data_IF_760074282854
#
_entry.id   IF_760074282854
#
_cell.length_a   1.000
_cell.length_b   1.000
_cell.length_c   1.000
_cell.angle_alpha   90.00
_cell.angle_beta   90.00
_cell.angle_gamma   90.00
#
_symmetry.space_group_name_H-M   'P 1'
#
loop_
_entity.id
_entity.type
_entity.pdbx_description
1 polymer ?
#
# COMPACT_ATOMS: atom_id res chain seq x y z
N UNK A 1 0.51 -15.21 -57.00
CA UNK A 1 0.91 -13.89 -57.62
C UNK A 1 0.23 -12.97 -57.74
N UNK A 2 0.26 -12.79 -56.07
CA UNK A 2 1.25 -11.16 -56.05
C UNK A 2 1.09 -10.19 -57.12
N UNK A 3 0.53 -8.96 -56.75
CA UNK A 3 0.62 -7.98 -54.87
C UNK A 3 0.38 -6.63 -55.31
N UNK A 4 0.10 -5.85 -54.50
CA UNK A 4 0.03 -4.46 -54.34
C UNK A 4 -0.99 -3.56 -53.57
N UNK A 5 -1.75 -3.75 -52.36
CA UNK A 5 -0.42 -2.56 -51.38
C UNK A 5 -1.33 -1.36 -51.58
N UNK A 6 -2.15 -0.56 -51.08
CA UNK A 6 -1.69 0.85 -50.37
C UNK A 6 -2.49 1.16 -49.45
N UNK A 7 -2.26 1.58 -47.86
CA UNK A 7 -3.27 2.31 -47.44
C UNK A 7 -2.84 3.45 -47.12
N UNK A 8 -3.22 4.73 -47.41
CA UNK A 8 -2.50 6.09 -46.19
C UNK A 8 -3.53 6.62 -45.42
N UNK A 9 -3.85 6.70 -44.12
CA UNK A 9 -3.55 7.97 -43.48
C UNK A 9 -5.07 9.38 -43.45
N UNK A 10 -5.83 8.99 -42.52
CA UNK A 10 -6.35 10.38 -41.58
C UNK A 10 -6.51 11.46 -41.91
N UNK A 11 -7.86 11.99 -41.55
CA UNK A 11 -8.34 13.24 -41.05
C UNK A 11 -9.78 13.91 -41.89
N UNK A 12 -10.39 14.24 -40.48
CA UNK A 12 -11.86 15.52 -40.97
C UNK A 12 -13.41 15.34 -41.18
N UNK A 13 -14.22 15.30 -40.02
CA UNK A 13 -15.01 15.02 -39.91
C UNK A 13 -15.68 16.28 -39.10
N UNK A 14 -15.82 17.27 -39.51
CA UNK A 14 -16.18 18.70 -39.15
C UNK A 14 -18.04 18.70 -38.27
N UNK A 15 -17.91 19.15 -37.08
CA UNK A 15 -19.31 19.38 -36.46
C UNK A 15 -19.77 19.88 -36.83
N UNK A 16 -21.07 19.41 -37.54
CA UNK A 16 -22.51 20.22 -37.61
C UNK A 16 -23.40 19.62 -36.66
N UNK A 17 -23.04 21.15 -35.61
CA UNK A 17 -24.16 20.89 -34.97
C UNK A 17 -25.57 21.79 -34.81
N UNK A 18 -26.31 20.62 -35.47
CA UNK A 18 -27.95 20.50 -35.74
C UNK A 18 -28.48 21.00 -34.06
N UNK A 19 -28.48 22.46 -33.95
CA UNK A 19 -29.31 22.95 -33.08
C UNK A 19 -30.78 23.04 -33.08
N UNK A 20 -31.05 21.40 -33.25
CA UNK A 20 -32.86 21.06 -33.26
C UNK A 20 -32.81 19.31 -32.78
N UNK A 21 -31.86 19.07 -31.54
CA UNK A 21 -32.02 17.89 -30.92
C UNK A 21 -33.60 17.59 -29.92
N UNK A 22 -33.94 16.90 -29.89
CA UNK A 22 -35.56 16.70 -29.15
C UNK A 22 -34.71 16.69 -27.92
N UNK A 23 -35.56 17.24 -26.51
CA UNK A 23 -34.92 16.97 -25.29
C UNK A 23 -34.92 16.13 -24.48
N UNK A 24 -35.67 15.19 -24.90
CA UNK A 24 -35.60 13.69 -24.74
C UNK A 24 -34.09 13.00 -25.19
N UNK A 25 -33.95 13.54 -26.29
CA UNK A 25 -32.45 12.51 -26.93
C UNK A 25 -30.92 13.50 -26.10
N UNK A 26 -31.63 14.67 -25.99
CA UNK A 26 -30.33 15.60 -25.02
C UNK A 26 -30.43 15.04 -23.72
N UNK A 27 -31.09 14.26 -22.87
CA UNK A 27 -31.46 13.53 -21.39
C UNK A 27 -30.62 11.94 -22.22
N UNK A 28 -30.92 11.76 -22.82
CA UNK A 28 -30.29 10.34 -23.37
C UNK A 28 -29.16 10.08 -23.69
N UNK A 29 -28.24 11.43 -24.72
CA UNK A 29 -27.31 11.55 -24.93
C UNK A 29 -26.19 12.08 -23.21
N UNK A 30 -27.05 13.13 -22.73
CA UNK A 30 -26.19 13.00 -21.14
C UNK A 30 -25.99 11.92 -20.23
N UNK A 31 -27.19 10.68 -20.46
CA UNK A 31 -27.21 9.49 -19.54
C UNK A 31 -26.30 8.70 -20.19
N UNK A 32 -25.79 8.76 -21.65
CA UNK A 32 -25.16 7.59 -22.52
C UNK A 32 -23.61 8.75 -22.30
N UNK A 33 -23.71 9.51 -22.20
CA UNK A 33 -22.03 10.70 -21.54
C UNK A 33 -22.11 10.14 -20.22
N UNK A 34 -22.83 10.07 -19.34
CA UNK A 34 -22.65 9.78 -17.87
C UNK A 34 -22.46 8.09 -17.73
N UNK A 35 -23.24 7.22 -18.78
CA UNK A 35 -23.01 5.99 -18.56
C UNK A 35 -21.38 5.16 -19.68
N UNK A 36 -20.80 6.03 -20.37
CA UNK A 36 -19.83 5.64 -20.70
C UNK A 36 -18.59 5.93 -20.06
N UNK A 37 -18.83 6.39 -18.66
CA UNK A 37 -17.51 7.05 -17.47
C UNK A 37 -17.96 6.17 -16.29
N UNK A 38 -18.32 4.79 -16.10
CA UNK A 38 -18.08 3.80 -15.27
C UNK A 38 -17.71 2.54 -15.29
N UNK A 39 -16.95 1.88 -15.98
CA UNK A 39 -16.50 0.94 -15.92
C UNK A 39 -14.92 0.78 -15.69
N UNK A 40 -14.46 0.76 -14.41
CA UNK A 40 -12.94 0.79 -14.10
C UNK A 40 -12.60 -0.85 -13.88
N UNK A 41 -13.30 -1.64 -14.05
CA UNK A 41 -13.15 -3.21 -14.07
C UNK A 41 -12.79 -4.00 -15.19
N UNK A 42 -11.23 -4.00 -15.37
CA UNK A 42 -10.78 -5.36 -15.96
C UNK A 42 -11.26 -6.44 -15.50
N UNK A 43 -11.86 -7.62 -16.84
CA UNK A 43 -12.74 -8.79 -15.89
C UNK A 43 -11.84 -9.60 -15.42
N UNK A 44 -12.39 -9.47 -13.89
CA UNK A 44 -11.36 -10.37 -12.74
C UNK A 44 -11.05 -12.10 -13.34
N UNK A 45 -11.08 -12.02 -15.03
CA UNK A 45 -10.61 -13.40 -15.26
C UNK A 45 -10.43 -13.12 -16.96
N UNK A 46 -9.10 -13.07 -17.35
CA UNK A 46 -8.30 -13.95 -17.11
C UNK A 46 -7.03 -12.88 -16.19
N UNK A 47 -6.38 -13.34 -15.26
CA UNK A 47 -5.14 -12.85 -14.83
C UNK A 47 -3.86 -13.00 -15.46
N UNK A 48 -3.71 -11.52 -15.98
CA UNK A 48 -3.06 -11.38 -16.70
C UNK A 48 -1.14 -11.62 -16.21
N UNK A 49 -0.39 -12.52 -17.17
CA UNK A 49 1.03 -12.84 -16.00
C UNK A 49 1.56 -11.92 -15.41
N UNK A 50 1.49 -10.26 -15.85
CA UNK A 50 1.64 -9.32 -15.37
C UNK A 50 1.52 -9.09 -14.02
N UNK A 51 -0.23 -9.28 -13.49
CA UNK A 51 -0.52 -9.15 -12.35
C UNK A 51 0.59 -10.36 -11.21
N UNK A 52 0.41 -11.64 -11.76
CA UNK A 52 1.03 -12.38 -11.10
C UNK A 52 2.11 -12.16 -10.72
N UNK A 53 2.85 -11.73 -11.73
CA UNK A 53 4.48 -10.94 -11.53
C UNK A 53 4.17 -9.94 -10.36
N UNK A 54 3.60 -8.96 -10.19
CA UNK A 54 3.16 -7.85 -9.88
C UNK A 54 2.69 -8.04 -7.75
N UNK A 55 2.24 -9.37 -7.90
CA UNK A 55 2.25 -9.85 -6.43
C UNK A 55 3.04 -10.70 -5.95
N UNK A 56 3.72 -11.83 -6.91
CA UNK A 56 4.54 -12.01 -5.87
C UNK A 56 6.02 -10.95 -5.57
N UNK A 57 5.99 -10.01 -6.62
CA UNK A 57 6.79 -9.56 -6.46
C UNK A 57 6.52 -8.24 -5.23
N UNK A 58 5.45 -8.26 -4.47
CA UNK A 58 4.71 -7.13 -3.80
C UNK A 58 5.13 -8.25 -2.60
N UNK A 59 4.83 -9.38 -2.51
CA UNK A 59 4.77 -10.15 -1.63
C UNK A 59 6.18 -10.38 -0.75
N UNK A 60 7.14 -10.15 -1.97
CA UNK A 60 8.71 -10.49 -1.72
C UNK A 60 9.33 -9.05 -1.05
N UNK A 61 8.41 -8.02 -1.64
CA UNK A 61 8.91 -6.79 -0.84
C UNK A 61 8.25 -6.41 0.23
N UNK A 62 6.88 -7.04 0.46
CA UNK A 62 6.34 -6.46 1.82
C UNK A 62 7.11 -7.98 2.84
N UNK A 63 7.39 -9.10 2.44
CA UNK A 63 8.51 -9.97 3.39
C UNK A 63 9.93 -8.68 3.89
N UNK A 64 10.55 -8.49 3.26
CA UNK A 64 11.50 -8.13 3.18
C UNK A 64 11.32 -6.39 4.21
N UNK A 65 10.25 -5.52 3.80
CA UNK A 65 9.79 -4.63 4.84
C UNK A 65 9.60 -5.06 6.31
N UNK A 66 8.79 -6.61 6.05
CA UNK A 66 8.18 -7.08 7.33
C UNK A 66 9.34 -7.38 8.41
N UNK A 67 10.55 -7.95 7.49
CA UNK A 67 11.96 -8.14 8.30
C UNK A 67 12.67 -7.38 8.79
N UNK A 68 12.52 -6.44 8.05
CA UNK A 68 13.43 -4.75 8.28
C UNK A 68 12.75 -4.28 9.72
N UNK A 69 11.44 -4.63 10.38
CA UNK A 69 11.05 -3.92 11.48
C UNK A 69 9.89 -2.35 10.85
N UNK A 70 9.61 -2.18 9.73
CA UNK A 70 8.91 -0.93 9.45
C UNK A 70 6.92 -1.37 9.40
N UNK A 71 7.14 -2.68 9.59
CA UNK A 71 5.70 -2.29 9.68
C UNK A 71 4.61 -2.44 8.74
N UNK A 72 4.41 -3.45 8.07
CA UNK A 72 3.18 -3.33 6.53
C UNK A 72 2.61 -2.55 5.91
N UNK A 73 1.73 -1.33 7.20
CA UNK A 73 0.96 -0.38 6.60
C UNK A 73 1.73 1.21 6.19
N UNK A 74 2.94 1.21 6.12
CA UNK A 74 3.73 2.87 5.81
C UNK A 74 3.67 2.17 4.37
N UNK A 75 4.94 1.24 4.07
CA UNK A 75 5.09 0.94 2.67
C UNK A 75 3.93 0.48 1.95
N UNK A 76 2.84 -0.08 2.27
CA UNK A 76 1.87 -1.07 1.34
C UNK A 76 1.29 -0.09 0.40
N UNK A 77 0.63 0.58 0.75
CA UNK A 77 0.15 1.93 -0.25
C UNK A 77 0.97 2.07 -1.16
N UNK A 78 2.15 2.90 -0.96
CA UNK A 78 3.33 3.04 -2.17
C UNK A 78 3.49 2.27 -3.13
N UNK A 79 3.99 0.85 -2.38
CA UNK A 79 4.22 -0.33 -3.03
C UNK A 79 3.28 -0.82 -4.25
N UNK A 80 1.74 -0.37 -3.57
CA UNK A 80 0.11 -0.22 -4.81
C UNK A 80 0.43 0.45 -6.07
N UNK A 81 0.91 1.89 -5.68
CA UNK A 81 0.90 2.84 -6.73
C UNK A 81 1.94 2.22 -7.52
N UNK A 82 2.91 1.82 -7.24
CA UNK A 82 4.10 1.44 -8.13
C UNK A 82 4.27 0.03 -8.67
N UNK A 83 3.12 -0.64 -8.17
CA UNK A 83 2.98 -2.23 -9.23
C UNK A 83 1.82 -2.34 -9.89
N UNK A 84 0.56 -1.46 -9.51
CA UNK A 84 -0.41 -1.56 -10.27
C UNK A 84 -0.71 -0.18 -10.96
N UNK A 85 0.23 0.43 -10.83
CA UNK A 85 -0.44 2.07 -11.38
C UNK A 85 -1.65 2.27 -10.60
N UNK A 86 -2.11 2.34 -9.33
CA UNK A 86 -3.51 2.32 -9.24
C UNK A 86 -3.75 4.02 -8.60
N UNK A 87 -4.76 4.45 -8.79
CA UNK A 87 -5.17 5.95 -7.69
C UNK A 87 -4.67 5.63 -6.46
N UNK A 88 -4.41 5.93 -5.76
CA UNK A 88 -4.04 6.44 -4.09
C UNK A 88 -5.36 5.86 -3.65
N UNK A 89 -7.09 6.65 -4.40
CA UNK A 89 -7.90 6.65 -3.45
C UNK A 89 -8.41 5.06 -3.56
N UNK A 90 -7.59 3.98 -4.70
CA UNK A 90 -8.13 2.65 -4.36
C UNK A 90 -7.17 1.95 -3.50
N UNK A 91 -5.51 2.18 -3.84
CA UNK A 91 -4.65 1.63 -3.68
C UNK A 91 -4.89 1.62 -1.35
N UNK A 92 -5.08 3.00 -0.78
CA UNK A 92 -5.40 2.85 0.17
C UNK A 92 -6.46 2.09 1.01
N UNK A 93 -7.67 2.00 0.70
CA UNK A 93 -8.61 0.80 1.36
C UNK A 93 -7.85 -0.43 0.58
N UNK A 94 -7.34 -0.84 -0.08
CA UNK A 94 -6.73 -2.38 -0.35
C UNK A 94 -5.63 -2.12 0.20
N UNK A 95 -4.98 -1.28 0.85
CA UNK A 95 -3.72 -1.81 1.60
C UNK A 95 -4.17 -1.85 3.08
N UNK A 96 -5.70 -1.27 3.72
CA UNK A 96 -6.04 -1.55 4.80
C UNK A 96 -6.37 -2.81 4.79
N UNK A 97 -6.82 -3.68 4.01
CA UNK A 97 -7.41 -5.21 3.54
C UNK A 97 -6.27 -5.85 4.27
N UNK A 98 -5.18 -5.83 3.31
CA UNK A 98 -3.65 -6.51 3.87
C UNK A 98 -2.93 -6.28 4.88
N UNK A 99 -3.01 -5.42 5.12
CA UNK A 99 -2.49 -5.08 6.96
C UNK A 99 -3.54 -5.56 7.94
N UNK A 100 -4.78 -5.49 7.64
CA UNK A 100 -5.96 -6.18 8.71
C UNK A 100 -5.54 -7.75 8.62
N UNK A 101 -5.40 -8.57 7.68
CA UNK A 101 -4.95 -10.11 7.38
C UNK A 101 -3.75 -10.11 8.00
N UNK A 102 -3.03 -9.43 7.49
CA UNK A 102 -1.23 -9.71 8.31
C UNK A 102 -1.08 -9.52 9.69
N UNK A 103 -2.33 -8.35 10.16
CA UNK A 103 -2.81 -8.29 11.63
C UNK A 103 -3.38 -9.55 12.60
N UNK A 104 -4.30 -9.97 11.78
CA UNK A 104 -4.68 -11.25 11.80
C UNK A 104 -4.05 -12.40 12.39
N UNK A 105 -3.07 -12.90 11.05
CA UNK A 105 -2.05 -13.68 10.99
C UNK A 105 -0.75 -13.39 12.10
N UNK A 106 -0.83 -12.59 12.14
CA UNK A 106 0.25 -11.94 13.45
C UNK A 106 -0.46 -12.26 14.98
N UNK A 107 -1.52 -11.93 14.85
CA UNK A 107 -2.29 -12.60 16.56
C UNK A 107 -2.62 -13.48 16.71
N UNK A 108 -3.25 -14.50 15.95
CA UNK A 108 -2.96 -15.88 15.61
C UNK A 108 -1.71 -16.51 16.29
N UNK A 109 -0.58 -16.10 15.24
CA UNK A 109 1.01 -16.88 15.66
C UNK A 109 1.32 -16.05 17.08
N UNK A 110 1.14 -15.12 17.60
CA UNK A 110 1.61 -14.31 18.89
C UNK A 110 0.97 -15.29 19.85
N UNK A 111 -0.87 -15.20 19.87
CA UNK A 111 -1.71 -16.30 20.91
C UNK A 111 -1.01 -17.57 20.98
N UNK A 112 -0.64 -18.12 19.87
CA UNK A 112 0.09 -19.36 20.23
C UNK A 112 1.62 -19.60 21.35
N UNK A 113 1.89 -18.20 21.18
CA UNK A 113 3.49 -18.04 22.07
C UNK A 113 2.92 -17.67 23.28
N UNK A 114 3.15 -18.83 24.93
CA UNK A 114 2.92 -18.31 25.79
C UNK A 114 4.21 -18.17 26.35
N UNK A 115 4.30 -17.00 27.37
CA UNK A 115 5.68 -16.70 28.21
C UNK A 115 6.56 -17.78 28.61
N UNK A 116 7.70 -18.35 28.40
CA UNK A 116 8.85 -18.96 28.76
C UNK A 116 9.35 -18.89 30.31
N UNK A 117 8.85 -18.04 30.77
CA UNK A 117 9.08 -17.68 32.74
C UNK A 117 8.38 -17.16 33.52
N UNK A 118 6.76 -16.92 32.68
CA UNK A 118 5.92 -16.42 33.91
C UNK A 118 4.75 -17.10 33.37
N UNK A 119 3.61 -17.35 34.12
CA UNK A 119 2.55 -17.71 33.50
C UNK A 119 1.28 -16.94 33.17
N UNK A 120 1.34 -16.09 32.07
CA UNK A 120 0.99 -14.95 31.79
C UNK A 120 0.94 -14.56 30.43
N UNK A 121 -0.04 -14.17 29.76
CA UNK A 121 -0.25 -13.87 28.11
C UNK A 121 0.70 -13.17 27.47
N UNK A 122 1.76 -13.17 26.51
CA UNK A 122 3.16 -12.35 26.05
C UNK A 122 1.94 -10.97 26.08
N UNK A 123 0.62 -10.74 25.28
CA UNK A 123 -0.13 -10.01 24.71
C UNK A 123 -1.02 -9.26 26.23
N UNK A 124 -0.42 -7.81 26.33
CA UNK A 124 -1.04 -7.23 27.78
C UNK A 124 -2.66 -6.82 26.63
N UNK A 125 -3.92 -7.43 27.20
CA UNK A 125 -5.11 -6.78 26.61
C UNK A 125 -5.79 -5.47 27.24
N UNK A 126 -5.50 -4.98 28.68
CA UNK A 126 -5.66 -3.78 29.00
C UNK A 126 -5.08 -2.92 28.08
N UNK A 127 -3.47 -2.86 27.66
CA UNK A 127 -2.89 -1.78 27.09
C UNK A 127 -3.75 -1.93 25.65
N UNK A 128 -4.19 -3.29 25.02
CA UNK A 128 -4.79 -3.05 23.74
C UNK A 128 -6.30 -2.48 23.45
N UNK A 129 -7.05 -2.40 25.04
CA UNK A 129 -7.89 -2.35 24.83
C UNK A 129 -8.40 -0.25 24.93
N UNK A 130 -6.94 0.29 25.79
CA UNK A 130 -6.67 1.68 25.62
C UNK A 130 -6.42 2.21 23.98
N UNK A 131 -5.39 1.81 23.57
CA UNK A 131 -4.88 2.01 21.88
C UNK A 131 -6.16 1.66 21.51
N UNK A 132 -6.81 0.80 20.82
CA UNK A 132 -7.89 0.29 20.32
C UNK A 132 -8.67 1.77 19.97
N UNK A 133 -9.53 2.51 20.96
CA UNK A 133 -10.18 3.48 20.40
C UNK A 133 -9.35 4.87 19.77
N UNK A 134 -8.16 4.98 20.41
CA UNK A 134 -7.60 6.09 19.63
C UNK A 134 -6.50 5.76 18.60
N UNK A 135 -6.50 4.58 18.19
CA UNK A 135 -6.21 4.20 17.14
C UNK A 135 -7.21 4.16 15.69
N UNK A 136 -8.17 4.06 16.25
CA UNK A 136 -9.97 4.35 15.11
C UNK A 136 -9.73 5.91 14.84
N UNK A 137 -10.08 5.87 16.47
CA UNK A 137 -10.15 7.55 16.26
C UNK A 137 -9.20 8.40 15.15
N UNK A 138 -7.93 8.37 15.28
CA UNK A 138 -7.13 8.56 14.46
C UNK A 138 -7.06 7.72 12.52
N UNK A 139 -7.50 7.07 12.90
CA UNK A 139 -7.87 6.38 10.96
C UNK A 139 -8.73 7.31 10.70
N UNK A 140 -9.91 6.98 11.15
CA UNK A 140 -11.22 7.81 10.78
C UNK A 140 -10.91 8.97 10.56
N UNK A 141 -10.21 9.92 11.41
CA UNK A 141 -9.83 11.42 11.26
C UNK A 141 -8.84 11.20 9.22
N UNK A 142 -7.86 10.76 9.72
CA UNK A 142 -7.03 10.31 8.43
C UNK A 142 -7.58 10.01 7.17
N UNK A 143 -8.56 9.47 7.20
CA UNK A 143 -9.35 8.50 6.21
C UNK A 143 -10.27 9.73 5.42
N UNK A 144 -11.00 10.87 6.61
CA UNK A 144 -11.39 11.77 6.14
C UNK A 144 -11.01 12.77 5.52
N UNK A 145 -9.51 13.24 6.30
CA UNK A 145 -8.80 14.18 5.53
C UNK A 145 -8.10 13.57 4.14
N UNK A 146 -7.78 12.54 4.15
CA UNK A 146 -7.59 11.63 2.60
C UNK A 146 -8.63 11.96 1.39
N UNK A 147 -9.89 11.83 1.87
CA UNK A 147 -10.80 12.13 0.97
C UNK A 147 -11.15 13.61 0.49
N UNK A 148 -10.51 14.75 1.29
CA UNK A 148 -11.03 15.99 0.71
C UNK A 148 -9.43 16.57 0.27
N UNK A 149 -8.13 15.53 0.48
CA UNK A 149 -7.41 15.72 -0.36
C UNK A 149 -6.92 15.41 -1.60
N UNK A 150 -6.35 16.40 -2.50
CA UNK A 150 -6.02 15.97 -4.00
C UNK A 150 -4.84 14.63 -4.02
N UNK A 151 -4.72 13.65 -4.76
CA UNK A 151 -4.34 12.66 -5.00
C UNK A 151 -2.57 12.77 -5.12
N UNK A 152 -1.99 14.33 -5.60
CA UNK A 152 -0.92 14.50 -5.64
C UNK A 152 -0.23 15.20 -4.53
N UNK A 153 -1.05 15.54 -3.87
CA UNK A 153 -0.63 15.54 -2.28
C UNK A 153 -0.44 13.90 -1.45
N UNK A 154 -1.08 13.49 -1.54
CA UNK A 154 -1.44 12.16 -0.65
C UNK A 154 0.15 11.61 -1.30
N UNK A 155 0.33 11.65 -2.43
CA UNK A 155 1.64 11.10 -3.60
C UNK A 155 2.58 11.40 -2.60
N UNK A 156 2.77 13.22 -2.35
CA UNK A 156 3.94 13.75 -2.24
C UNK A 156 4.10 13.29 -0.42
N UNK A 157 2.81 13.62 0.34
CA UNK A 157 3.21 12.63 1.87
C UNK A 157 3.76 11.25 2.20
N UNK A 158 3.41 10.71 1.10
CA UNK A 158 3.41 9.02 1.19
C UNK A 158 5.07 9.20 0.82
N UNK A 159 5.43 9.69 0.00
CA UNK A 159 6.66 9.73 -0.05
C UNK A 159 8.19 10.21 0.93
N UNK A 160 7.43 11.46 1.55
CA UNK A 160 7.75 12.34 2.76
C UNK A 160 7.99 11.23 4.01
N UNK A 161 7.05 10.57 4.03
CA UNK A 161 6.47 9.54 5.13
C UNK A 161 7.76 8.47 4.86
N UNK A 162 8.05 7.31 3.80
CA UNK A 162 8.44 6.65 3.50
C UNK A 162 10.59 7.18 3.61
N UNK A 163 10.62 8.10 3.28
CA UNK A 163 11.66 8.97 3.36
C UNK A 163 12.11 8.85 4.65
N UNK A 164 11.03 9.46 5.72
CA UNK A 164 11.47 9.47 7.37
C UNK A 164 11.38 8.53 8.08
N UNK A 165 10.58 7.46 7.53
CA UNK A 165 10.90 6.03 8.21
C UNK A 165 12.06 5.26 7.54
N UNK A 166 12.70 5.31 6.65
CA UNK A 166 13.85 4.57 5.58
C UNK A 166 15.01 5.27 6.74
N UNK A 167 14.91 6.59 7.28
CA UNK A 167 16.09 7.66 7.64
C UNK A 167 16.07 7.42 9.05
N UNK A 168 14.86 6.82 9.63
CA UNK A 168 15.24 6.88 10.98
C UNK A 168 14.94 5.31 11.20
N UNK A 169 14.76 4.13 10.48
CA UNK A 169 15.45 3.04 10.29
C UNK A 169 16.75 2.95 10.29
N UNK A 170 17.18 3.49 8.84
CA UNK A 170 18.90 3.30 8.82
C UNK A 170 19.76 3.81 10.09
N UNK A 171 19.22 5.06 10.44
CA UNK A 171 19.96 5.48 11.96
C UNK A 171 19.50 4.58 13.32
N UNK A 172 18.89 4.18 13.23
CA UNK A 172 18.63 2.94 14.51
C UNK A 172 19.53 1.80 14.14
N UNK A 173 19.12 1.05 13.40
CA UNK A 173 20.39 0.00 12.26
C UNK A 173 21.88 0.52 12.83
N UNK A 174 22.22 1.26 12.06
CA UNK A 174 23.47 1.50 12.42
C UNK A 174 23.93 1.85 14.43
N UNK A 175 23.52 2.74 14.89
CA UNK A 175 23.20 2.57 16.15
C UNK A 175 23.33 1.10 16.89
N UNK A 176 22.82 0.07 15.92
CA UNK A 176 22.40 -0.98 17.11
C UNK A 176 23.95 -1.30 16.38
N UNK A 177 24.12 -1.35 15.16
CA UNK A 177 25.69 -2.33 15.13
C UNK A 177 26.54 -1.72 15.63
N UNK A 178 26.77 -0.39 15.72
CA UNK A 178 27.96 0.08 16.74
C UNK A 178 28.31 -0.51 18.15
N UNK A 179 26.92 -0.62 18.85
CA UNK A 179 26.46 -1.23 20.01
C UNK A 179 27.02 -2.58 20.38
N UNK A 180 26.26 -3.37 18.89
CA UNK A 180 26.81 -4.71 19.04
C UNK A 180 28.12 -4.56 19.11
N UNK A 181 28.81 -4.17 18.44
CA UNK A 181 30.51 -4.14 18.49
C UNK A 181 31.29 -3.95 19.71
N UNK A 182 30.82 -2.89 21.03
CA UNK A 182 31.21 -2.28 21.99
C UNK A 182 30.89 -3.45 23.02
N UNK A 183 29.55 -4.00 22.47
CA UNK A 183 29.72 -5.12 24.12
C UNK A 183 29.66 -6.46 23.49
N UNK A 184 30.36 -6.58 22.36
CA UNK A 184 31.15 -7.84 21.73
C UNK A 184 32.42 -7.59 22.40
N UNK A 185 33.44 -6.18 22.21
CA UNK A 185 34.36 -6.21 22.82
C UNK A 185 34.22 -6.26 24.78
N UNK A 186 33.50 -5.53 25.17
CA UNK A 186 33.48 -5.46 26.44
C UNK A 186 33.67 -6.64 27.26
N UNK A 187 32.81 -8.03 26.39
CA UNK A 187 32.49 -9.41 27.10
C UNK A 187 33.15 -9.87 26.92
N UNK A 188 34.34 -9.45 26.35
CA UNK A 188 35.69 -10.53 25.90
C UNK A 188 36.92 -9.68 26.57
N UNK A 189 36.90 -8.85 27.31
CA UNK A 189 37.56 -7.61 28.53
C UNK A 189 37.12 -9.00 29.55
N UNK A 190 35.95 -8.62 30.01
CA UNK A 190 35.44 -8.87 31.12
C UNK A 190 35.27 -10.47 31.57
N UNK A 191 35.26 -11.31 30.62
CA UNK A 191 36.36 -12.68 30.29
C UNK A 191 37.37 -12.41 30.59
N UNK A 192 38.47 -11.86 30.30
CA UNK A 192 40.16 -11.87 30.41
C UNK A 192 40.10 -11.66 31.77
N UNK A 193 39.43 -10.97 32.54
CA UNK A 193 39.55 -10.19 34.16
C UNK A 193 38.81 -11.49 35.34
N UNK A 194 38.10 -12.32 34.55
CA UNK A 194 37.87 -13.17 35.78
C UNK A 194 38.36 -14.76 35.49
N UNK A 195 39.53 -14.88 34.49
CA UNK A 195 40.49 -15.80 34.37
C UNK A 195 41.80 -15.70 35.58
#
# INVERSE_FOLDING_TARGET
VTSFLRSPRQHHQTTTFTLFDNPHQQQRRLQETSTKTFTPHKPLTPLSSTDTIGFTLATFALMLAAGGGIGGGGILVPLYILLFQFTPKHAIPLSNVTVLGGAIANTILNLRKRHPKRDRPLIDWDLILIMEPLTIAGALIGALVNKVLSDLVIVIMLVALLSVTAYTTLKKAKKMYDLEGYNHVAQIIHGIEDE
#
